data_IF_287495645755
#
_entry.id   IF_287495645755
#
_cell.length_a   1.000
_cell.length_b   1.000
_cell.length_c   1.000
_cell.angle_alpha   90.00
_cell.angle_beta   90.00
_cell.angle_gamma   90.00
#
_symmetry.space_group_name_H-M   'P 1'
#
loop_
_entity.id
_entity.type
_entity.pdbx_description
1 polymer ?
#
# COMPACT_ATOMS: atom_id res chain seq x y z
N UNK A 1 -17.38 -4.83 -12.23
CA UNK A 1 -16.51 -3.48 -11.68
C UNK A 1 -16.06 -3.54 -10.08
N UNK A 2 -14.86 -2.94 -10.33
CA UNK A 2 -13.70 -3.11 -9.35
C UNK A 2 -13.85 -3.17 -7.99
N UNK A 3 -13.30 -3.65 -7.05
CA UNK A 3 -13.62 -3.45 -5.68
C UNK A 3 -13.20 -1.81 -4.91
N UNK A 4 -14.08 -1.62 -3.87
CA UNK A 4 -13.86 -0.42 -3.18
C UNK A 4 -13.01 -0.54 -2.84
N UNK A 5 -11.16 -0.02 -2.80
CA UNK A 5 -10.58 0.04 -1.84
C UNK A 5 -10.39 1.39 -0.77
N UNK A 6 -10.24 0.51 0.39
CA UNK A 6 -9.77 1.48 1.79
C UNK A 6 -8.41 2.03 1.69
N UNK A 7 -8.27 2.73 1.54
CA UNK A 7 -6.35 3.19 1.47
C UNK A 7 -6.02 4.22 2.88
N UNK A 8 -4.27 3.67 2.95
CA UNK A 8 -3.68 3.96 3.78
C UNK A 8 -2.30 4.29 3.08
N UNK A 9 -1.11 5.04 4.35
CA UNK A 9 -0.29 5.08 4.39
C UNK A 9 0.43 4.24 5.35
N UNK A 10 1.76 3.85 4.92
CA UNK A 10 2.68 3.17 6.19
C UNK A 10 3.60 4.72 6.59
N UNK A 11 3.59 4.71 7.89
CA UNK A 11 4.16 6.12 9.13
C UNK A 11 5.38 5.47 9.34
N UNK A 12 5.64 4.13 9.60
CA UNK A 12 6.53 3.46 10.44
C UNK A 12 8.47 4.33 9.68
N UNK A 13 8.33 4.21 8.34
CA UNK A 13 9.97 4.25 7.57
C UNK A 13 10.12 5.61 7.39
N UNK A 14 9.12 6.66 7.13
CA UNK A 14 8.81 7.65 6.43
C UNK A 14 9.56 8.58 7.48
N UNK A 15 9.76 9.90 7.04
CA UNK A 15 9.90 11.11 7.30
C UNK A 15 8.65 11.83 7.39
N UNK A 16 8.50 12.65 8.76
CA UNK A 16 7.47 13.78 8.92
C UNK A 16 6.78 14.38 7.21
N UNK A 17 7.77 15.41 6.50
CA UNK A 17 7.80 16.20 5.26
C UNK A 17 7.27 15.13 4.06
N UNK A 18 7.52 14.09 3.97
CA UNK A 18 7.05 12.68 3.24
C UNK A 18 5.80 12.49 3.89
N UNK A 19 5.58 12.63 4.67
CA UNK A 19 4.22 11.50 5.82
C UNK A 19 2.98 13.04 5.17
N UNK A 20 3.54 14.34 5.42
CA UNK A 20 2.71 15.37 4.91
C UNK A 20 2.21 15.50 3.92
N UNK A 21 3.21 15.12 2.72
CA UNK A 21 2.89 15.59 1.27
C UNK A 21 2.23 14.46 0.90
N UNK A 22 2.35 12.77 1.40
CA UNK A 22 1.40 12.00 1.36
C UNK A 22 -0.14 12.28 1.60
N UNK A 23 -0.45 12.36 2.78
CA UNK A 23 -1.53 13.54 3.34
C UNK A 23 -2.33 14.33 2.16
N UNK A 24 -1.32 15.35 1.93
CA UNK A 24 -1.99 16.09 1.19
C UNK A 24 -2.50 15.66 -0.31
N UNK A 25 -1.52 14.83 -1.04
CA UNK A 25 -1.71 14.21 -1.66
C UNK A 25 -3.35 13.00 -2.50
N UNK A 26 -3.08 12.19 -1.34
CA UNK A 26 -4.44 11.40 -0.82
C UNK A 26 -5.97 12.04 -0.50
N UNK A 27 -5.41 13.23 0.27
CA UNK A 27 -6.42 13.87 0.84
C UNK A 27 -6.77 13.46 2.10
N UNK A 28 -6.99 13.85 3.34
CA UNK A 28 -7.08 13.34 5.05
C UNK A 28 -8.18 12.59 5.06
N UNK A 29 -9.66 12.62 4.31
CA UNK A 29 -10.56 12.16 3.78
C UNK A 29 -10.88 10.77 3.57
N UNK A 30 -9.99 10.53 2.79
CA UNK A 30 -9.72 9.52 2.08
C UNK A 30 -9.11 8.29 2.80
N UNK A 31 -8.21 8.82 3.52
CA UNK A 31 -6.80 8.18 4.14
C UNK A 31 -8.20 7.03 5.38
N UNK A 32 -8.22 5.87 5.33
CA UNK A 32 -8.96 5.09 6.24
C UNK A 32 -8.44 4.43 6.86
N UNK A 33 -7.08 4.06 6.60
CA UNK A 33 -5.79 2.99 7.41
C UNK A 33 -4.71 4.25 8.02
N UNK A 34 -3.92 3.40 9.02
CA UNK A 34 -2.46 3.73 8.43
C UNK A 34 -1.58 2.49 9.38
N UNK A 35 -0.56 2.34 8.74
CA UNK A 35 0.04 0.97 8.82
C UNK A 35 1.35 1.69 10.07
N UNK A 36 1.89 0.79 11.23
CA UNK A 36 3.03 1.38 11.71
C UNK A 36 3.31 -0.39 12.03
N UNK A 37 4.36 -0.29 12.09
CA UNK A 37 5.34 -1.62 12.92
C UNK A 37 5.85 -1.33 14.47
N UNK A 38 5.75 -2.45 14.66
CA UNK A 38 5.88 -2.93 16.12
C UNK A 38 7.80 -4.00 15.68
N UNK A 39 8.64 -3.90 16.97
CA UNK A 39 10.00 -4.95 16.71
C UNK A 39 9.65 -6.03 18.05
N UNK A 40 10.64 -7.37 18.10
CA UNK A 40 10.53 -8.80 18.93
C UNK A 40 11.92 -7.99 19.35
N UNK A 41 12.19 -7.26 20.00
CA UNK A 41 13.49 -6.45 20.48
C UNK A 41 13.49 -7.40 21.59
N UNK A 42 12.71 -7.43 22.71
CA UNK A 42 12.83 -7.51 24.36
C UNK A 42 11.70 -8.48 24.58
N UNK A 43 11.71 -9.48 25.19
CA UNK A 43 10.14 -9.96 26.14
C UNK A 43 9.61 -8.61 27.16
N UNK A 44 8.53 -9.19 27.03
CA UNK A 44 7.82 -8.39 28.26
C UNK A 44 8.15 -8.11 29.73
N UNK A 45 8.40 -7.16 30.32
CA UNK A 45 8.30 -7.48 31.51
C UNK A 45 7.30 -8.14 32.23
N UNK A 46 7.98 -7.97 33.57
CA UNK A 46 6.97 -9.07 34.33
C UNK A 46 5.74 -8.49 34.56
N UNK A 47 5.12 -7.38 34.74
CA UNK A 47 3.92 -7.01 34.68
C UNK A 47 3.18 -6.91 33.48
N UNK A 48 3.84 -7.47 32.13
CA UNK A 48 3.19 -7.52 31.07
C UNK A 48 3.18 -6.54 30.08
N UNK A 49 3.68 -5.09 30.67
CA UNK A 49 4.40 -4.49 29.73
C UNK A 49 5.52 -4.40 28.61
N UNK A 50 4.94 -3.24 28.09
CA UNK A 50 6.40 -3.17 26.91
C UNK A 50 7.72 -2.73 27.53
N UNK A 51 9.25 -3.04 26.68
CA UNK A 51 10.69 -2.55 27.64
C UNK A 51 10.64 -1.04 27.26
N UNK A 52 11.48 -0.19 27.90
CA UNK A 52 11.62 1.30 27.75
C UNK A 52 12.36 0.95 26.21
N UNK A 53 13.33 0.08 25.95
CA UNK A 53 13.60 0.31 23.88
C UNK A 53 12.20 0.08 23.52
N UNK A 54 11.45 -0.85 23.25
CA UNK A 54 10.44 -0.96 22.62
C UNK A 54 9.34 0.13 22.25
N UNK A 55 9.26 0.63 23.64
CA UNK A 55 8.50 2.06 23.89
C UNK A 55 8.69 3.04 23.41
N UNK A 56 10.73 3.26 23.28
CA UNK A 56 11.02 4.09 22.94
C UNK A 56 10.78 3.89 21.33
N UNK A 57 11.11 2.79 20.79
CA UNK A 57 11.05 2.43 19.17
C UNK A 57 9.67 2.71 18.71
N UNK A 58 8.38 2.34 19.26
CA UNK A 58 6.90 2.80 18.88
C UNK A 58 6.66 4.14 19.09
N UNK A 59 7.00 5.09 20.07
CA UNK A 59 7.14 6.64 19.86
C UNK A 59 6.86 7.47 18.77
N UNK A 60 8.07 6.99 18.13
CA UNK A 60 8.42 7.81 16.83
C UNK A 60 6.63 7.51 16.05
N UNK A 61 6.59 6.08 15.74
CA UNK A 61 5.90 5.58 14.86
C UNK A 61 4.18 6.03 14.96
N UNK A 62 3.83 5.92 16.63
CA UNK A 62 2.44 6.74 17.15
C UNK A 62 2.42 8.67 16.72
N UNK A 63 3.95 8.68 16.87
CA UNK A 63 3.68 10.36 16.83
C UNK A 63 3.39 10.52 15.13
N UNK A 64 4.42 9.86 14.29
CA UNK A 64 3.78 10.03 12.69
C UNK A 64 2.43 9.74 12.33
N UNK A 65 1.62 8.26 12.74
CA UNK A 65 0.29 8.18 12.41
C UNK A 65 -0.45 8.93 12.67
N UNK A 66 -0.33 9.93 14.03
CA UNK A 66 -1.37 10.69 14.41
C UNK A 66 -1.13 11.61 13.53
N UNK A 67 -0.51 12.07 12.51
CA UNK A 67 -0.49 13.24 11.49
C UNK A 67 -1.57 13.13 10.61
N UNK A 68 -1.89 12.12 10.38
CA UNK A 68 -2.69 11.32 9.22
C UNK A 68 -4.40 11.12 9.72
N UNK A 69 -4.37 10.98 10.88
CA UNK A 69 -6.07 10.90 12.27
C UNK A 69 -6.32 9.72 11.59
N UNK A 70 -6.05 8.76 11.08
CA UNK A 70 -6.41 7.40 10.56
C UNK A 70 -7.62 6.79 11.21
N UNK A 71 -8.96 6.48 10.45
CA UNK A 71 -10.15 5.74 11.07
C UNK A 71 -9.86 4.22 11.96
N UNK A 72 -8.67 4.16 11.42
CA UNK A 72 -7.77 2.65 11.93
C UNK A 72 -6.86 2.21 12.01
N UNK A 73 -5.93 1.36 11.87
CA UNK A 73 -4.82 1.02 12.37
C UNK A 73 -4.21 -0.23 12.42
N UNK A 74 -2.96 -0.53 11.56
CA UNK A 74 -2.74 -1.80 10.99
C UNK A 74 -1.51 -1.91 11.99
N UNK A 75 -1.33 -3.21 12.45
CA UNK A 75 0.07 -3.41 13.11
C UNK A 75 0.59 -4.27 12.60
N UNK A 76 2.06 -3.73 12.25
CA UNK A 76 2.68 -4.89 11.41
C UNK A 76 4.03 -5.25 12.08
N UNK A 77 4.68 -6.62 12.10
CA UNK A 77 5.86 -6.72 12.93
C UNK A 77 6.91 -6.38 11.89
N UNK A 78 8.28 -6.04 12.10
CA UNK A 78 9.23 -5.52 11.74
C UNK A 78 10.00 -6.36 12.37
N UNK A 79 10.62 -7.37 11.29
CA UNK A 79 12.31 -8.16 11.41
C UNK A 79 13.47 -7.54 11.92
N UNK A 80 13.34 -6.57 11.57
CA UNK A 80 14.92 -5.41 12.01
C UNK A 80 14.83 -5.60 13.24
N UNK A 81 15.93 -5.86 13.73
CA UNK A 81 16.53 -6.37 15.03
C UNK A 81 15.76 -7.27 16.04
N UNK A 82 15.07 -8.41 15.46
CA UNK A 82 14.69 -9.52 16.13
C UNK A 82 15.86 -10.37 16.79
N UNK A 83 15.43 -10.71 18.18
CA UNK A 83 16.19 -10.97 19.43
C UNK A 83 15.81 -12.86 19.04
N UNK A 84 16.75 -13.34 18.23
CA UNK A 84 16.26 -14.49 17.47
C UNK A 84 16.30 -15.40 18.48
N UNK A 85 16.93 -15.54 19.79
CA UNK A 85 16.88 -16.44 20.79
C UNK A 85 15.44 -16.76 22.00
N UNK A 86 15.24 -15.22 21.67
CA UNK A 86 13.90 -15.26 22.66
C UNK A 86 12.42 -15.46 22.06
N UNK A 87 12.38 -15.41 20.45
CA UNK A 87 11.44 -14.77 19.89
C UNK A 87 11.57 -15.99 18.29
N UNK A 88 12.20 -16.81 18.06
CA UNK A 88 11.98 -17.82 16.48
C UNK A 88 11.92 -19.00 17.62
N UNK A 89 10.57 -19.55 17.21
CA UNK A 89 10.32 -20.58 17.25
C UNK A 89 9.49 -20.34 19.08
N UNK A 90 9.45 -19.43 19.27
CA UNK A 90 8.82 -19.31 20.71
C UNK A 90 7.34 -18.27 20.62
N UNK A 91 5.86 -19.15 19.31
CA UNK A 91 5.15 -17.87 19.40
C UNK A 91 4.40 -17.37 20.12
N UNK A 92 4.21 -17.87 22.11
CA UNK A 92 3.85 -17.44 23.18
C UNK A 92 4.70 -15.81 23.16
N UNK A 93 5.74 -15.86 23.18
CA UNK A 93 7.10 -14.99 23.63
C UNK A 93 6.39 -13.45 22.38
N UNK A 94 6.10 -14.17 21.07
CA UNK A 94 5.77 -13.28 20.00
C UNK A 94 4.46 -12.71 20.47
N UNK A 95 3.88 -13.80 20.88
CA UNK A 95 1.97 -12.99 21.18
C UNK A 95 2.16 -12.10 22.47
N UNK A 96 2.86 -12.44 23.29
CA UNK A 96 3.08 -11.49 24.64
C UNK A 96 3.37 -9.89 24.27
N UNK A 97 4.10 -10.14 23.12
CA UNK A 97 5.12 -8.61 22.65
C UNK A 97 3.39 -8.03 21.65
N UNK A 98 3.09 -8.65 20.95
CA UNK A 98 1.71 -7.80 20.25
C UNK A 98 0.55 -7.94 21.55
N UNK A 99 0.56 -8.33 22.16
CA UNK A 99 -0.57 -8.01 23.04
C UNK A 99 -0.07 -6.40 23.89
N UNK A 100 0.95 -6.76 24.55
CA UNK A 100 1.51 -4.97 24.77
C UNK A 100 1.59 -4.19 23.97
N UNK A 101 1.83 -4.24 22.82
CA UNK A 101 1.59 -3.65 21.54
C UNK A 101 0.88 -3.07 21.57
N UNK A 102 -0.07 -4.20 21.03
CA UNK A 102 -1.53 -3.62 21.22
C UNK A 102 -2.23 -2.73 22.47
N UNK A 103 -1.99 -3.25 23.38
CA UNK A 103 -2.59 -2.20 24.44
C UNK A 103 -2.09 -0.62 24.20
N UNK A 104 -0.97 -0.92 24.05
CA UNK A 104 0.14 0.92 24.26
C UNK A 104 -0.26 1.48 23.25
N UNK A 105 -0.87 0.67 22.18
CA UNK A 105 -1.01 1.47 20.83
C UNK A 105 -2.46 2.26 21.32
N UNK A 106 -3.46 1.54 21.86
CA UNK A 106 -4.90 1.69 22.24
C UNK A 106 -4.88 2.48 23.78
N UNK A 107 -4.04 2.23 24.21
CA UNK A 107 -4.07 3.11 25.32
C UNK A 107 -3.66 5.08 24.99
N UNK A 108 -2.66 4.79 23.79
CA UNK A 108 -2.02 6.24 23.55
C UNK A 108 -3.50 6.73 22.35
N UNK A 109 -4.40 6.33 22.40
CA UNK A 109 -6.17 6.77 22.13
C UNK A 109 -5.82 6.42 20.02
N UNK A 110 -5.16 4.92 19.24
CA UNK A 110 -4.80 4.78 18.46
C UNK A 110 -6.47 3.04 18.36
N UNK A 111 -7.11 3.09 17.57
CA UNK A 111 -8.13 2.01 17.32
C UNK A 111 -7.46 0.87 15.87
N UNK A 112 -6.82 0.31 16.82
CA UNK A 112 -6.39 -0.79 16.23
C UNK A 112 -6.88 -1.96 15.54
N UNK A 113 -7.20 -2.30 14.28
CA UNK A 113 -8.31 -2.82 13.15
C UNK A 113 -7.69 -4.23 13.07
N UNK A 114 -6.52 -4.28 12.39
CA UNK A 114 -5.57 -5.38 11.93
C UNK A 114 -4.41 -5.97 12.87
N UNK A 115 -4.09 -7.15 12.30
CA UNK A 115 -2.57 -7.32 13.06
C UNK A 115 -1.92 -7.95 11.99
N UNK A 116 -0.53 -8.06 11.74
CA UNK A 116 -0.08 -8.76 10.77
C UNK A 116 0.97 -9.58 11.92
N UNK A 117 1.23 -10.82 12.52
CA UNK A 117 1.85 -11.09 13.36
C UNK A 117 3.12 -10.96 12.39
N UNK A 118 3.47 -11.66 11.64
CA UNK A 118 4.80 -11.67 10.86
C UNK A 118 5.00 -10.47 9.78
N UNK A 119 5.72 -10.25 9.11
CA UNK A 119 6.28 -9.63 7.93
C UNK A 119 7.39 -10.03 7.02
N UNK A 120 6.88 -10.65 5.76
CA UNK A 120 7.63 -10.93 4.59
C UNK A 120 8.14 -12.10 5.22
N UNK A 121 7.69 -13.19 6.10
CA UNK A 121 8.21 -14.71 6.54
C UNK A 121 8.59 -15.54 5.81
N UNK A 122 8.44 -15.62 4.30
CA UNK A 122 9.17 -16.28 3.40
C UNK A 122 10.62 -15.69 2.83
N UNK A 123 10.90 -14.63 3.41
CA UNK A 123 12.53 -14.21 3.53
C UNK A 123 13.12 -15.12 4.77
N UNK A 124 13.06 -16.18 4.99
CA UNK A 124 13.95 -17.20 5.94
C UNK A 124 14.94 -16.51 6.42
N UNK A 125 15.95 -15.71 5.77
CA UNK A 125 16.99 -14.42 6.20
C UNK A 125 16.65 -14.06 7.82
N UNK A 126 15.10 -13.19 7.67
CA UNK A 126 14.59 -12.26 8.35
C UNK A 126 14.16 -13.20 10.04
N UNK A 127 14.64 -14.40 9.80
CA UNK A 127 14.62 -15.25 11.64
C UNK A 127 13.25 -14.78 12.33
N UNK A 128 12.20 -14.82 11.51
CA UNK A 128 10.65 -14.90 11.71
C UNK A 128 10.17 -16.44 12.58
N UNK A 129 10.38 -17.31 11.69
CA UNK A 129 9.82 -18.48 12.45
C UNK A 129 8.92 -19.34 11.08
N UNK A 130 8.69 -20.80 11.38
CA UNK A 130 8.15 -21.25 10.10
C UNK A 130 6.65 -20.80 10.09
N UNK A 131 5.71 -21.64 8.93
CA UNK A 131 4.43 -21.39 9.03
C UNK A 131 4.39 -21.63 10.41
N UNK A 132 3.65 -22.87 10.96
CA UNK A 132 3.50 -23.62 12.21
C UNK A 132 3.54 -22.53 13.12
N UNK A 133 4.73 -21.89 13.51
CA UNK A 133 5.31 -20.57 14.77
C UNK A 133 4.42 -19.45 13.97
N UNK A 134 3.93 -19.07 12.88
CA UNK A 134 3.08 -17.73 12.15
C UNK A 134 1.58 -18.48 12.91
N UNK A 135 1.70 -19.84 12.79
CA UNK A 135 0.02 -20.67 12.84
C UNK A 135 -0.50 -20.10 14.50
N UNK A 136 0.38 -20.63 15.31
CA UNK A 136 0.77 -20.41 16.68
C UNK A 136 0.40 -19.70 17.44
N UNK A 137 0.91 -18.10 16.74
CA UNK A 137 0.83 -16.79 17.14
C UNK A 137 -0.40 -16.74 17.00
N UNK A 138 -1.26 -17.16 15.59
CA UNK A 138 -2.48 -16.08 15.28
C UNK A 138 -3.42 -16.94 15.83
N UNK A 139 -3.56 -18.58 16.41
CA UNK A 139 -4.05 -19.03 17.22
C UNK A 139 -4.07 -18.65 18.72
N UNK A 140 -3.11 -18.20 19.39
CA UNK A 140 -2.66 -17.48 20.53
C UNK A 140 -3.89 -16.05 20.52
N UNK A 141 -3.65 -15.41 19.60
CA UNK A 141 -4.45 -13.97 19.32
C UNK A 141 -6.07 -14.22 18.93
N UNK A 142 -6.39 -15.10 18.38
CA UNK A 142 -7.71 -15.66 18.06
C UNK A 142 -8.50 -15.80 19.51
N UNK A 143 -7.89 -17.09 20.17
CA UNK A 143 -8.61 -17.67 21.24
C UNK A 143 -8.55 -16.38 22.39
N UNK A 144 -7.83 -14.98 22.21
CA UNK A 144 -7.82 -14.03 23.39
C UNK A 144 -9.09 -13.35 23.32
N UNK A 145 -10.07 -12.91 23.92
CA UNK A 145 -10.94 -12.17 24.23
C UNK A 145 -10.44 -10.69 23.74
N UNK A 146 -9.28 -10.70 24.27
CA UNK A 146 -8.41 -8.66 24.26
C UNK A 146 -8.87 -8.56 22.89
N UNK A 147 -8.67 -9.24 22.01
CA UNK A 147 -8.78 -9.26 20.41
C UNK A 147 -9.91 -9.19 19.60
N UNK A 148 -11.12 -9.32 20.32
CA UNK A 148 -12.31 -9.47 19.61
C UNK A 148 -12.24 -7.90 19.11
N UNK A 149 -13.00 -8.48 17.75
CA UNK A 149 -13.18 -7.00 16.71
C UNK A 149 -12.24 -6.60 16.17
N UNK A 150 -10.78 -7.30 16.30
CA UNK A 150 -9.53 -7.33 15.56
C UNK A 150 -9.07 -8.28 14.82
N UNK A 151 -8.96 -7.92 13.06
CA UNK A 151 -8.66 -8.74 12.19
C UNK A 151 -7.39 -9.11 12.51
N UNK A 152 -7.12 -10.72 12.13
CA UNK A 152 -5.44 -11.44 12.00
C UNK A 152 -5.07 -11.74 10.73
N UNK A 153 -4.16 -10.80 10.38
CA UNK A 153 -3.64 -10.72 9.18
C UNK A 153 -2.79 -11.83 8.87
N UNK A 154 -2.87 -12.52 7.67
CA UNK A 154 -2.05 -14.04 7.54
C UNK A 154 -1.45 -13.42 5.85
N UNK A 155 -0.25 -14.18 5.95
CA UNK A 155 0.55 -14.07 4.44
C UNK A 155 1.67 -12.83 4.77
N UNK A 156 1.52 -11.95 4.39
CA UNK A 156 2.52 -10.80 4.21
C UNK A 156 3.49 -11.03 3.31
N UNK A 157 3.49 -12.24 2.34
CA UNK A 157 4.96 -12.88 1.85
C UNK A 157 5.76 -11.00 0.59
N UNK A 158 6.89 -11.36 0.98
CA UNK A 158 7.30 -10.54 0.28
C UNK A 158 7.44 -10.83 -1.70
N UNK A 159 6.97 -12.44 -1.44
CA UNK A 159 7.31 -13.33 -3.12
C UNK A 159 5.42 -13.49 -2.97
N UNK A 160 4.89 -12.93 -3.65
CA UNK A 160 3.54 -13.44 -4.03
C UNK A 160 3.66 -14.84 -4.69
N UNK A 161 4.21 -15.69 -5.14
CA UNK A 161 3.98 -17.36 -5.32
C UNK A 161 3.69 -17.72 -4.49
N UNK A 162 4.37 -17.35 -3.00
CA UNK A 162 4.04 -18.24 -1.77
C UNK A 162 2.80 -17.84 -1.15
N UNK A 163 2.04 -17.08 -1.42
CA UNK A 163 1.24 -16.08 -0.57
C UNK A 163 0.18 -17.42 -0.03
N UNK A 164 -0.64 -17.46 -1.48
CA UNK A 164 -1.87 -18.36 -1.21
C UNK A 164 -1.22 -19.83 0.04
N UNK A 165 -0.64 -20.46 0.07
CA UNK A 165 0.42 -21.31 0.74
C UNK A 165 0.36 -20.76 2.10
N UNK A 166 0.88 -19.36 2.23
CA UNK A 166 1.25 -19.09 3.59
C UNK A 166 -0.62 -19.06 4.13
N UNK A 167 -1.10 -18.16 3.03
CA UNK A 167 -2.50 -17.68 3.92
C UNK A 167 -3.47 -19.58 4.42
N UNK A 168 -2.96 -20.14 3.45
CA UNK A 168 -4.07 -21.16 3.77
C UNK A 168 -3.52 -22.14 4.81
N UNK A 169 -2.47 -22.23 4.90
CA UNK A 169 -1.87 -22.71 6.27
C UNK A 169 -2.33 -22.27 7.53
N UNK A 170 -3.01 -21.32 7.35
CA UNK A 170 -3.72 -19.96 8.85
C UNK A 170 -4.64 -20.08 9.02
N UNK A 171 -5.17 -20.28 7.34
CA UNK A 171 -6.86 -19.94 7.14
C UNK A 171 -7.67 -20.20 8.86
N UNK A 172 -7.66 -20.91 9.22
CA UNK A 172 -8.60 -21.50 10.19
C UNK A 172 -8.68 -20.15 11.53
N UNK A 173 -7.46 -19.40 11.37
CA UNK A 173 -7.30 -18.25 13.04
C UNK A 173 -7.03 -17.13 12.10
N UNK A 174 -7.05 -17.23 10.70
CA UNK A 174 -7.30 -15.43 10.18
C UNK A 174 -8.67 -14.95 9.76
N UNK A 175 -8.40 -13.42 9.29
CA UNK A 175 -9.58 -12.46 9.38
C UNK A 175 -9.07 -12.21 7.75
N UNK A 176 -7.75 -12.00 7.37
CA UNK A 176 -7.53 -11.10 6.35
C UNK A 176 -6.04 -11.59 5.94
N UNK A 177 -6.10 -11.52 4.19
CA UNK A 177 -4.74 -12.23 3.65
C UNK A 177 -3.99 -11.25 3.04
N UNK A 178 -2.83 -11.32 3.23
CA UNK A 178 -2.38 -9.99 2.32
C UNK A 178 -0.56 -10.88 1.74
N UNK A 179 -0.42 -9.67 0.72
CA UNK A 179 0.67 -10.20 0.05
C UNK A 179 1.41 -9.19 -0.02
N UNK A 180 2.46 -8.83 -0.78
CA UNK A 180 3.56 -7.59 -1.10
C UNK A 180 3.75 -8.19 -2.65
N UNK A 181 3.79 -7.61 -3.60
CA UNK A 181 4.64 -7.51 -4.53
C UNK A 181 6.16 -7.36 -5.07
N UNK A 182 6.41 -7.81 -4.70
CA UNK A 182 8.40 -7.43 -4.83
C UNK A 182 9.26 -8.57 -5.43
N UNK A 183 8.24 -9.65 -5.69
CA UNK A 183 8.35 -10.91 -6.11
C UNK A 183 7.28 -11.85 -6.58
N UNK A 184 7.27 -12.71 -8.44
CA UNK A 184 6.79 -13.49 -8.23
C UNK A 184 5.94 -13.46 -9.48
N UNK A 185 4.66 -14.39 -9.50
CA UNK A 185 4.09 -14.31 -10.89
C UNK A 185 3.11 -13.26 -11.03
N UNK A 186 2.45 -12.59 -11.93
CA UNK A 186 1.76 -11.79 -12.39
C UNK A 186 0.24 -12.60 -11.53
N UNK A 187 -0.07 -13.87 -11.87
CA UNK A 187 -1.08 -14.84 -12.01
C UNK A 187 -1.21 -15.32 -10.93
N UNK A 188 -0.41 -15.35 -10.11
CA UNK A 188 -0.15 -15.49 -8.47
C UNK A 188 -0.93 -14.31 -7.79
N UNK A 189 -0.48 -13.04 -7.84
CA UNK A 189 -0.56 -12.07 -7.56
C UNK A 189 -2.44 -11.45 -7.31
N UNK A 190 -2.38 -11.77 -8.87
CA UNK A 190 -4.12 -11.96 -9.03
C UNK A 190 -5.14 -12.47 -8.26
N UNK A 191 -4.82 -14.15 -8.25
CA UNK A 191 -5.46 -15.16 -8.27
C UNK A 191 -5.85 -15.30 -6.58
N UNK A 192 -4.33 -14.26 -6.01
CA UNK A 192 -4.44 -14.15 -4.73
C UNK A 192 -5.74 -12.86 -3.87
N UNK A 193 -5.49 -12.53 -4.44
CA UNK A 193 -7.27 -11.71 -3.90
C UNK A 193 -8.48 -12.05 -3.90
N UNK A 194 -8.27 -12.95 -5.21
CA UNK A 194 -9.54 -13.70 -5.88
C UNK A 194 -9.99 -14.50 -4.63
N UNK A 195 -8.62 -15.48 -4.01
CA UNK A 195 -8.90 -16.81 -3.36
C UNK A 195 -8.93 -16.17 -1.99
N UNK A 196 -8.38 -15.29 -1.45
CA UNK A 196 -8.77 -14.66 0.18
C UNK A 196 -10.37 -13.89 0.16
N UNK A 197 -11.10 -13.46 -1.07
CA UNK A 197 -12.35 -13.12 -1.37
C UNK A 197 -13.23 -14.22 -1.29
N UNK A 198 -12.92 -15.20 -1.73
CA UNK A 198 -13.59 -16.31 -2.01
C UNK A 198 -14.21 -16.70 -0.69
N UNK A 199 -13.12 -17.08 0.17
CA UNK A 199 -13.27 -17.77 1.54
C UNK A 199 -13.78 -16.16 2.92
N UNK A 200 -14.37 -15.21 1.81
CA UNK A 200 -15.23 -14.25 2.60
C UNK A 200 -14.30 -13.09 3.65
N UNK A 201 -12.62 -13.53 3.08
CA UNK A 201 -11.85 -12.88 4.38
C UNK A 201 -11.37 -11.53 3.34
N UNK A 202 -10.86 -10.62 4.30
CA UNK A 202 -10.57 -9.56 3.47
C UNK A 202 -9.13 -9.58 2.97
N UNK A 203 -9.11 -8.79 1.89
CA UNK A 203 -7.98 -8.84 0.76
C UNK A 203 -7.27 -8.00 0.77
N UNK A 204 -5.95 -7.87 1.31
CA UNK A 204 -5.14 -6.61 1.86
C UNK A 204 -3.52 -6.54 0.96
N UNK A 205 -2.87 -5.49 0.64
CA UNK A 205 -1.97 -5.49 0.17
C UNK A 205 -1.55 -4.05 1.39
N UNK A 206 -0.71 -4.17 1.96
CA UNK A 206 -0.18 -3.32 2.75
C UNK A 206 1.04 -2.42 2.68
N UNK A 207 1.63 -2.79 1.74
CA UNK A 207 2.88 -2.50 1.29
C UNK A 207 2.78 -2.42 -0.58
N UNK A 208 2.18 -1.33 -0.79
CA UNK A 208 1.69 -1.55 -2.29
C UNK A 208 3.23 -0.14 -2.85
N UNK A 209 4.13 -0.37 -3.43
CA UNK A 209 4.94 0.36 -4.40
C UNK A 209 4.57 0.84 -5.63
N UNK A 210 3.51 0.65 -6.08
CA UNK A 210 2.89 1.18 -7.18
C UNK A 210 1.93 1.54 -8.17
N UNK A 211 1.14 2.07 -8.70
CA UNK A 211 0.11 2.48 -8.89
C UNK A 211 -0.57 1.12 -9.48
N UNK A 212 0.24 0.38 -9.95
CA UNK A 212 0.03 -1.17 -10.45
C UNK A 212 -0.68 -1.83 -10.05
N UNK A 213 -0.17 -1.90 -8.52
CA UNK A 213 -0.80 -3.20 -7.74
C UNK A 213 -2.18 -2.42 -7.11
N UNK A 214 -2.25 -1.22 -7.23
CA UNK A 214 -3.43 -0.77 -6.74
C UNK A 214 -4.32 -0.99 -8.12
N UNK A 215 -4.25 -0.65 -9.09
CA UNK A 215 -4.96 -0.75 -10.29
C UNK A 215 -5.22 -2.38 -10.30
N UNK A 216 -4.45 -3.45 -10.21
CA UNK A 216 -4.72 -5.23 -10.56
C UNK A 216 -5.33 -5.31 -9.29
N UNK A 217 -4.98 -4.98 -7.89
CA UNK A 217 -5.44 -5.16 -7.07
C UNK A 217 -7.02 -5.10 -6.67
N UNK A 218 -7.53 -3.56 -7.35
CA UNK A 218 -8.94 -3.23 -7.51
C UNK A 218 -9.82 -4.05 -8.34
N UNK A 219 -9.41 -4.47 -9.37
CA UNK A 219 -9.61 -5.66 -10.46
C UNK A 219 -9.90 -6.83 -9.90
N UNK A 220 -9.20 -7.19 -8.98
CA UNK A 220 -9.04 -8.85 -8.26
C UNK A 220 -9.62 -9.14 -7.22
N UNK A 221 -9.98 -7.90 -6.31
CA UNK A 221 -10.61 -8.38 -4.69
C UNK A 221 -9.77 -7.53 -4.05
N UNK A 222 -9.02 -7.18 -3.99
CA UNK A 222 -8.09 -6.00 -3.09
C UNK A 222 -9.02 -5.00 -2.35
N UNK A 223 -9.04 -5.40 -1.24
CA UNK A 223 -10.34 -4.30 -0.54
C UNK A 223 -9.31 -3.24 0.69
N UNK A 224 -7.82 -3.62 0.87
CA UNK A 224 -7.23 -2.60 1.52
C UNK A 224 -5.84 -2.87 1.12
N UNK A 225 -5.36 -1.20 0.33
CA UNK A 225 -3.95 -0.92 -0.05
C UNK A 225 -2.96 0.69 1.03
N UNK A 226 -1.89 -0.18 0.89
CA UNK A 226 -1.25 0.73 2.30
C UNK A 226 -0.34 1.31 1.31
N UNK A 227 -0.31 2.25 1.11
CA UNK A 227 1.15 2.98 0.08
C UNK A 227 2.55 2.73 1.32
N UNK A 228 3.23 1.69 0.88
CA UNK A 228 4.80 2.14 1.42
C UNK A 228 5.69 3.58 0.63
N UNK A 229 6.38 3.70 1.56
CA UNK A 229 7.66 5.06 1.11
C UNK A 229 6.36 6.08 1.01
N UNK A 230 6.84 7.16 -0.22
CA UNK A 230 6.59 8.37 -0.32
C UNK A 230 5.64 8.40 -1.51
N UNK A 231 4.40 8.93 -1.07
CA UNK A 231 3.40 9.38 -2.17
C UNK A 231 3.25 10.28 -2.66
N UNK A 232 3.35 10.08 -4.04
CA UNK A 232 3.16 10.96 -5.60
C UNK A 232 1.52 11.05 -6.18
N UNK A 233 1.77 12.21 -6.72
CA UNK A 233 0.59 12.70 -6.98
C UNK A 233 -0.39 11.09 -8.06
N UNK A 234 0.40 10.81 -8.39
CA UNK A 234 -0.42 9.43 -9.56
C UNK A 234 -0.72 8.37 -8.39
N UNK A 235 -0.30 8.19 -7.18
CA UNK A 235 -0.71 7.29 -6.12
C UNK A 235 -2.19 8.38 -5.45
N UNK A 236 -1.80 9.63 -5.43
CA UNK A 236 -3.02 10.38 -4.49
C UNK A 236 -4.08 10.23 -5.52
N UNK A 237 -3.92 10.73 -6.57
CA UNK A 237 -4.99 11.02 -7.54
C UNK A 237 -5.88 9.33 -7.55
N UNK A 238 -5.39 8.39 -7.52
CA UNK A 238 -5.52 7.19 -7.88
C UNK A 238 -6.43 6.77 -6.69
N UNK A 239 -6.00 7.13 -4.71
CA UNK A 239 -6.90 7.01 -4.01
C UNK A 239 -8.40 7.88 -4.59
N UNK A 240 -7.99 9.18 -4.26
CA UNK A 240 -9.29 9.69 -4.73
C UNK A 240 -10.42 9.15 -6.14
N UNK A 241 -9.78 8.85 -7.63
CA UNK A 241 -10.09 7.98 -8.36
C UNK A 241 -11.03 7.40 -7.63
N UNK A 242 -10.72 6.14 -6.92
CA UNK A 242 -11.35 5.34 -6.40
C UNK A 242 -11.97 5.09 -4.88
N UNK A 243 -12.31 6.46 -5.01
CA UNK A 243 -12.72 6.77 -3.31
C UNK A 243 -14.29 6.93 -4.30
N UNK A 244 -15.43 6.83 -2.86
CA UNK A 244 -16.94 6.98 -3.34
C UNK A 244 -17.55 8.21 -4.28
N UNK A 245 -18.16 7.87 -5.21
CA UNK A 245 -18.13 9.11 -6.41
C UNK A 245 -17.51 8.95 -7.65
N UNK A 246 -16.04 8.33 -7.55
CA UNK A 246 -15.15 7.67 -9.08
C UNK A 246 -15.77 6.48 -9.50
N UNK A 247 -15.87 6.44 -10.51
CA UNK A 247 -16.19 5.40 -11.17
C UNK A 247 -15.14 4.80 -12.53
N UNK A 248 -14.86 3.66 -13.15
CA UNK A 248 -13.64 3.30 -13.60
C UNK A 248 -14.30 3.13 -15.24
N UNK A 249 -13.93 3.60 -16.33
CA UNK A 249 -13.86 3.63 -17.98
C UNK A 249 -13.42 3.21 -18.36
N UNK A 250 -12.39 2.10 -17.92
CA UNK A 250 -11.15 1.66 -18.63
C UNK A 250 -10.46 1.15 -18.07
N UNK A 251 -10.14 -0.53 -18.48
CA UNK A 251 -9.14 -1.34 -17.95
C UNK A 251 -8.45 -2.13 -18.52
N UNK A 252 -7.07 -2.29 -18.61
CA UNK A 252 -6.17 -3.34 -19.38
C UNK A 252 -4.72 -3.56 -18.72
N UNK A 253 -4.30 -4.91 -18.49
CA UNK A 253 -3.22 -5.70 -18.28
C UNK A 253 -2.28 -5.89 -19.11
N UNK A 254 -1.34 -6.23 -18.34
CA UNK A 254 -0.15 -6.71 -19.57
C UNK A 254 0.81 -7.52 -18.72
N UNK A 255 -0.11 -9.21 -18.41
CA UNK A 255 1.17 -9.45 -17.30
C UNK A 255 2.34 -10.55 -17.46
N UNK A 256 2.54 -10.40 -18.80
CA UNK A 256 3.68 -10.93 -18.93
C UNK A 256 4.95 -9.73 -18.86
N UNK A 257 4.32 -8.38 -18.54
CA UNK A 257 5.34 -7.18 -18.65
C UNK A 257 5.07 -6.44 -17.67
N UNK A 258 3.80 -7.32 -16.64
CA UNK A 258 3.94 -6.63 -15.16
C UNK A 258 3.83 -5.05 -15.22
N UNK A 259 2.44 -4.83 -16.05
CA UNK A 259 1.94 -3.55 -16.08
C UNK A 259 0.11 -3.95 -15.52
N UNK A 260 -0.28 -2.81 -15.27
CA UNK A 260 -1.76 -2.01 -15.73
C UNK A 260 -1.74 -0.71 -15.70
N UNK A 261 -2.82 -0.86 -16.49
CA UNK A 261 -4.15 0.46 -16.84
C UNK A 261 -4.91 0.81 -16.44
N UNK A 262 -5.97 1.80 -16.34
CA UNK A 262 -7.02 2.04 -15.77
C UNK A 262 -7.08 3.51 -16.05
N UNK A 263 -8.46 3.85 -16.44
CA UNK A 263 -9.23 5.22 -16.81
C UNK A 263 -10.49 5.33 -15.80
N UNK A 264 -10.31 6.87 -15.13
CA UNK A 264 -11.58 6.55 -14.52
C UNK A 264 -12.07 7.71 -14.42
N UNK A 265 -13.04 8.13 -14.13
CA UNK A 265 -13.77 9.50 -13.98
C UNK A 265 -13.65 9.63 -12.14
N UNK A 266 -12.98 10.92 -12.07
CA UNK A 266 -13.13 11.03 -10.78
C UNK A 266 -14.46 11.72 -9.86
N UNK A 267 -14.25 11.87 -8.51
CA UNK A 267 -15.70 12.44 -7.77
C UNK A 267 -16.11 13.65 -8.09
N UNK A 268 -15.36 14.88 -8.65
CA UNK A 268 -15.58 16.21 -9.31
C UNK A 268 -15.71 16.00 -10.73
N UNK A 269 -15.94 14.93 -11.47
CA UNK A 269 -16.21 14.73 -12.83
C UNK A 269 -15.56 14.30 -13.87
N UNK A 270 -13.72 15.18 -13.58
CA UNK A 270 -12.35 15.05 -14.04
C UNK A 270 -12.46 13.48 -14.54
N UNK A 271 -11.33 13.48 -15.50
CA UNK A 271 -11.02 11.93 -15.97
C UNK A 271 -9.82 11.80 -16.07
N UNK A 272 -9.33 10.44 -15.37
CA UNK A 272 -7.28 10.78 -15.66
C UNK A 272 -7.21 9.28 -16.05
N UNK A 273 -6.23 8.90 -16.53
CA UNK A 273 -5.45 7.97 -16.92
C UNK A 273 -5.06 7.60 -16.17
N UNK A 274 -4.38 6.02 -15.90
CA UNK A 274 -3.52 5.58 -14.57
C UNK A 274 -2.68 4.53 -15.04
N UNK A 275 -1.17 4.42 -15.28
CA UNK A 275 -0.69 3.26 -15.46
C UNK A 275 0.40 3.03 -14.77
N UNK A 276 1.09 2.31 -14.29
CA UNK A 276 1.83 1.71 -13.56
C UNK A 276 2.86 0.49 -14.16
N UNK A 277 4.00 -0.19 -13.42
CA UNK A 277 4.50 -1.01 -14.01
C UNK A 277 5.26 -1.50 -12.38
N UNK A 278 5.31 -3.20 -12.48
CA UNK A 278 6.07 -3.82 -11.02
C UNK A 278 7.40 -2.89 -10.96
N UNK A 279 7.78 -2.60 -9.86
CA UNK A 279 8.86 -1.77 -9.19
C UNK A 279 10.23 -2.90 -9.45
N UNK A 280 10.29 -4.09 -9.84
CA UNK A 280 11.06 -4.77 -10.02
C UNK A 280 11.10 -5.65 -11.01
N UNK A 281 9.88 -6.11 -11.42
CA UNK A 281 10.00 -7.42 -12.77
C UNK A 281 9.08 -6.80 -13.87
N UNK A 282 8.91 -5.60 -13.65
CA UNK A 282 8.27 -5.02 -14.79
C UNK A 282 9.28 -5.09 -16.82
N UNK A 283 8.80 -5.24 -17.43
CA UNK A 283 8.81 -5.19 -18.80
C UNK A 283 8.74 -3.99 -19.49
N UNK A 284 9.24 -3.58 -20.86
CA UNK A 284 8.75 -2.20 -21.12
C UNK A 284 7.68 -2.55 -22.12
N UNK A 285 6.35 -1.51 -21.78
CA UNK A 285 5.66 -1.33 -22.23
C UNK A 285 4.56 -0.57 -22.63
N UNK A 286 3.65 -0.53 -23.95
CA UNK A 286 2.93 0.69 -23.82
C UNK A 286 1.53 0.58 -24.07
N UNK A 287 0.52 1.77 -23.42
CA UNK A 287 -0.75 1.63 -23.37
C UNK A 287 -1.73 2.33 -24.79
N UNK A 288 -2.53 2.23 -25.37
CA UNK A 288 -3.12 3.27 -25.99
C UNK A 288 -4.40 3.38 -24.95
N UNK A 289 -4.51 4.98 -25.14
CA UNK A 289 -5.49 5.27 -25.09
C UNK A 289 -6.75 5.98 -25.45
N UNK A 290 -8.07 5.41 -25.62
CA UNK A 290 -8.59 5.30 -26.80
C UNK A 290 -9.85 6.20 -26.31
N UNK A 291 -10.13 7.23 -26.99
CA UNK A 291 -11.44 8.04 -26.80
C UNK A 291 -12.46 7.05 -28.27
N UNK A 292 -13.83 7.15 -27.63
CA UNK A 292 -14.43 6.10 -28.13
C UNK A 292 -15.49 7.18 -29.37
N UNK A 293 -16.13 8.49 -28.68
CA UNK A 293 -17.09 8.91 -28.76
C UNK A 293 -16.12 10.54 -29.94
N UNK A 294 -15.61 11.22 -29.34
CA UNK A 294 -14.61 12.30 -29.89
C UNK A 294 -13.20 12.58 -29.54
N UNK A 295 -12.19 13.13 -30.04
CA UNK A 295 -11.12 13.51 -29.38
C UNK A 295 -11.14 14.40 -28.48
N UNK A 296 -10.06 14.22 -27.42
CA UNK A 296 -10.26 14.67 -26.44
C UNK A 296 -8.31 15.51 -26.28
N UNK A 297 -8.02 15.83 -25.04
CA UNK A 297 -6.81 16.10 -24.87
C UNK A 297 -6.48 15.12 -23.68
N UNK A 298 -5.08 14.74 -23.96
CA UNK A 298 -4.41 14.12 -22.94
C UNK A 298 -3.36 14.98 -22.43
N UNK A 299 -3.05 16.01 -21.07
CA UNK A 299 -2.50 16.21 -20.62
C UNK A 299 -2.07 17.92 -21.17
N UNK A 300 -3.39 18.36 -21.99
CA UNK A 300 -3.49 19.60 -22.84
C UNK A 300 -2.63 19.12 -24.28
N UNK A 301 -2.26 17.97 -25.10
CA UNK A 301 -1.99 17.19 -25.95
C UNK A 301 -3.01 17.37 -26.58
N UNK A 302 -3.69 17.58 -28.08
CA UNK A 302 -4.46 17.10 -29.00
C UNK A 302 -5.47 18.11 -29.50
N UNK A 303 -6.58 18.01 -30.21
CA UNK A 303 -7.53 16.93 -29.34
C UNK A 303 -7.18 15.76 -30.59
N UNK A 304 -6.91 14.29 -30.30
CA UNK A 304 -6.65 13.09 -30.41
C UNK A 304 -8.33 11.95 -30.10
N UNK A 305 -7.93 11.15 -30.63
CA UNK A 305 -9.11 9.62 -30.49
C UNK A 305 -7.93 8.85 -29.75
N UNK A 306 -6.90 9.05 -29.77
CA UNK A 306 -5.87 7.84 -29.28
C UNK A 306 -4.45 8.85 -28.50
N UNK A 307 -4.01 8.25 -27.51
CA UNK A 307 -3.05 8.37 -27.01
C UNK A 307 -2.29 7.36 -26.17
N UNK A 308 -0.52 7.46 -26.20
CA UNK A 308 0.03 6.24 -25.97
C UNK A 308 0.68 6.74 -24.81
N UNK A 309 0.55 5.50 -23.79
CA UNK A 309 1.57 5.78 -22.71
C UNK A 309 2.52 4.89 -22.71
N UNK A 310 3.83 5.41 -22.22
CA UNK A 310 4.53 4.41 -22.48
C UNK A 310 5.73 4.38 -20.94
N UNK A 311 5.88 2.74 -20.31
CA UNK A 311 6.45 2.63 -19.12
C UNK A 311 7.62 2.02 -19.46
N UNK A 312 8.79 2.14 -18.73
CA UNK A 312 9.81 1.60 -18.44
C UNK A 312 10.01 0.45 -18.38
N UNK A 313 10.54 -0.67 -18.40
CA UNK A 313 10.69 -2.29 -17.52
C UNK A 313 11.46 -1.29 -15.88
N UNK A 314 10.69 -2.64 -15.17
CA UNK A 314 11.75 -2.23 -13.78
C UNK A 314 13.10 -2.50 -13.89
N UNK A 315 13.48 -2.56 -12.53
CA UNK A 315 14.61 -2.68 -12.02
C UNK A 315 15.14 -3.68 -11.43
N UNK A 316 16.25 -4.71 -11.81
CA UNK A 316 16.39 -5.77 -10.30
C UNK A 316 16.42 -4.89 -9.27
N UNK A 317 16.29 -5.76 -8.01
CA UNK A 317 16.50 -5.10 -6.83
C UNK A 317 18.09 -4.99 -6.46
N UNK A 318 18.16 -4.08 -5.93
CA UNK A 318 19.51 -3.32 -5.69
C UNK A 318 20.14 -2.92 -6.92
N UNK A 319 19.82 -2.28 -8.13
CA UNK A 319 20.19 -1.56 -8.85
C UNK A 319 19.98 0.14 -8.54
N UNK A 320 20.81 0.50 -8.61
CA UNK A 320 20.75 2.43 -8.65
C UNK A 320 19.81 2.80 -8.80
N UNK A 321 19.35 2.32 -10.34
CA UNK A 321 18.09 3.16 -10.48
C UNK A 321 17.01 2.42 -10.80
N UNK A 322 16.19 1.86 -9.65
CA UNK A 322 15.21 1.36 -8.92
C UNK A 322 14.27 2.14 -8.80
N UNK A 323 13.40 2.37 -9.80
CA UNK A 323 12.15 3.23 -10.08
C UNK A 323 10.92 2.68 -10.58
N UNK A 324 9.90 2.61 -9.51
CA UNK A 324 8.55 2.42 -10.38
C UNK A 324 8.39 3.65 -11.61
N UNK A 325 7.50 2.18 -12.45
CA UNK A 325 7.18 3.66 -13.35
C UNK A 325 5.46 3.64 -13.05
N UNK A 326 5.11 4.74 -12.96
CA UNK A 326 3.72 5.60 -12.69
C UNK A 326 3.39 6.82 -13.81
N UNK A 327 2.33 6.35 -14.08
CA UNK A 327 1.76 7.44 -14.61
C UNK A 327 0.28 7.54 -14.73
N UNK A 328 -0.07 9.08 -14.87
CA UNK A 328 -0.93 9.88 -14.03
C UNK A 328 -1.70 10.72 -15.28
N UNK A 329 -2.46 10.41 -16.48
CA UNK A 329 -2.64 11.34 -17.45
C UNK A 329 -4.08 11.80 -17.18
N UNK A 330 -4.14 13.31 -17.24
CA UNK A 330 -5.63 14.10 -17.28
C UNK A 330 -5.58 14.08 -18.44
N UNK A 331 -7.32 13.40 -18.84
CA UNK A 331 -8.29 13.65 -19.77
C UNK A 331 -9.30 14.47 -20.27
N UNK A 332 -9.04 15.25 -21.13
CA UNK A 332 -10.08 16.86 -20.83
C UNK A 332 -10.93 16.56 -22.39
N UNK A 333 -12.22 16.90 -22.35
CA UNK A 333 -13.45 17.03 -23.17
C UNK A 333 -13.69 18.19 -23.30
N UNK A 334 -13.42 19.07 -24.82
CA UNK A 334 -14.41 20.11 -25.42
C UNK A 334 -13.22 21.11 -25.15
N UNK A 335 -13.85 22.52 -26.06
CA UNK A 335 -12.28 23.54 -26.57
C UNK A 335 -12.43 24.24 -25.06
N UNK A 336 -13.08 24.03 -23.81
CA UNK A 336 -12.61 24.86 -22.75
C UNK A 336 -11.86 23.62 -21.96
N UNK A 337 -10.86 23.49 -22.50
CA UNK A 337 -9.44 23.02 -21.60
C UNK A 337 -9.19 24.14 -20.23
N UNK A 338 -9.97 23.22 -19.31
CA UNK A 338 -9.84 24.09 -18.20
C UNK A 338 -8.37 24.15 -18.32
N UNK A 339 -7.32 25.25 -18.31
CA UNK A 339 -6.08 25.25 -17.75
C UNK A 339 -6.00 23.87 -16.44
N UNK A 340 -5.38 23.66 -16.51
CA UNK A 340 -5.53 22.07 -15.16
C UNK A 340 -5.44 23.00 -13.84
N UNK A 341 -6.30 23.37 -12.96
CA UNK A 341 -6.01 24.06 -11.94
C UNK A 341 -4.84 23.62 -11.33
N UNK A 342 -3.25 24.22 -11.74
CA UNK A 342 -2.29 23.37 -10.54
C UNK A 342 -2.86 23.64 -9.54
N UNK A 343 -2.63 22.27 -8.50
CA UNK A 343 -3.56 21.99 -7.07
C UNK A 343 -3.15 23.31 -6.39
N UNK A 344 -3.54 23.87 -5.64
CA UNK A 344 -2.86 24.70 -4.75
C UNK A 344 -1.86 24.87 -3.39
N UNK A 345 -0.88 24.97 -4.71
CA UNK A 345 0.44 24.63 -4.29
C UNK A 345 1.75 25.83 -4.41
N UNK A 346 2.83 25.86 -3.61
CA UNK A 346 3.64 26.95 -4.60
C UNK A 346 4.89 25.70 -5.71
N UNK A 347 4.82 26.70 -6.42
CA UNK A 347 5.53 26.20 -7.81
C UNK A 347 6.35 26.63 -7.65
N UNK A 348 7.51 26.09 -8.42
CA UNK A 348 8.62 26.52 -9.02
C UNK A 348 9.12 26.35 -10.61
N UNK A 349 8.90 27.66 -11.29
CA UNK A 349 9.02 27.20 -12.37
C UNK A 349 10.21 27.53 -12.88
N UNK A 350 11.33 26.50 -13.57
CA UNK A 350 12.99 26.41 -13.72
C UNK A 350 12.94 26.72 -15.25
N UNK A 351 13.60 27.76 -15.97
CA UNK A 351 14.02 27.73 -17.28
C UNK A 351 14.84 27.18 -17.44
N UNK A 352 14.42 26.09 -17.97
CA UNK A 352 15.69 24.55 -18.83
C UNK A 352 16.89 25.22 -19.34
N UNK A 353 17.24 26.62 -20.08
CA UNK A 353 18.49 26.98 -20.65
C UNK A 353 19.22 27.95 -19.39
N UNK A 354 18.45 28.72 -18.77
CA UNK A 354 18.98 29.70 -17.60
C UNK A 354 19.31 29.30 -16.45
N UNK A 355 18.64 27.93 -16.01
CA UNK A 355 18.48 27.48 -14.66
C UNK A 355 18.28 28.86 -13.70
N UNK A 356 17.48 29.63 -14.57
CA UNK A 356 17.06 30.98 -13.30
C UNK A 356 15.60 30.53 -12.74
N UNK A 357 14.90 30.61 -11.62
CA UNK A 357 13.86 29.83 -10.89
C UNK A 357 13.03 31.24 -10.75
N UNK A 358 12.20 30.91 -11.52
CA UNK A 358 10.44 32.27 -11.33
C UNK A 358 9.76 31.71 -9.95
N UNK A 359 9.62 31.92 -8.84
CA UNK A 359 8.98 31.60 -8.23
C UNK A 359 7.45 32.50 -8.20
N UNK A 360 6.22 31.92 -7.90
CA UNK A 360 5.39 32.65 -8.39
C UNK A 360 4.95 32.36 -7.09
N UNK A 361 4.46 33.41 -6.15
CA UNK A 361 3.79 33.25 -4.47
C UNK A 361 2.48 33.67 -5.23
N UNK A 362 1.67 32.67 -4.15
CA UNK A 362 -0.10 32.69 -4.67
C UNK A 362 -0.48 33.99 -3.62
#
# INVERSE_FOLDING_TARGET
>A
TPTPIKWGMDTAWDDEGNILRGINFIGKDNLTYGRISFQVMDKVNADGTLSDRQIGYLRSRLQHISLSSPKGVLLNSDPVDINVDAFTHHPEEWYKVIKATTKYAMDYGLKVVSIAPFNEPDVTASNQGTKDDFKAVAKLIKEDPFFDGIRICAGNTCNNDGAMEWYDHMKPYVDEGNTHQLAGDFDHYADFYTHVKADGNVATNDELHNVMEGIVGAQYGMENGIWWGTVGPARGDFCIATSPGGSRLGYAENRNAWTGAAVYRMPDGRIKGFAGASERQAFPCTYEYVSTDKPVYFDGHGPYYTYDVSLPGGFRYGDEYQKSAERCVQICQGEDVPVCPLANSNYIIVNKKSQKVLTIAS
#
